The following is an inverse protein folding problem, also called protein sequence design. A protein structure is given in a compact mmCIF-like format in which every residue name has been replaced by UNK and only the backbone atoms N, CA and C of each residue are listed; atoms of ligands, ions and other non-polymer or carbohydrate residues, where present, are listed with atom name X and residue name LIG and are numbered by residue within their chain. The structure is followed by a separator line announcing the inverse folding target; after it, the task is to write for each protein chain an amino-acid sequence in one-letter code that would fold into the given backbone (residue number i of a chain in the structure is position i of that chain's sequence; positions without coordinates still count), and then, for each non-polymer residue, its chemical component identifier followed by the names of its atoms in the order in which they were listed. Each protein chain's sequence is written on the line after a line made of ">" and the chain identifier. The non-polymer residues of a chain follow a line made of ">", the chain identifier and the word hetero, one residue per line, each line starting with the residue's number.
data_IF_213519939932
#
_entry.id   IF_213519939932
#
_cell.length_a   1.000
_cell.length_b   1.000
_cell.length_c   1.000
_cell.angle_alpha   90.00
_cell.angle_beta   90.00
_cell.angle_gamma   90.00
#
_symmetry.space_group_name_H-M   'P 1'
#
loop_
_entity.id
_entity.type
_entity.pdbx_description
1 polymer ?
#
# COMPACT_ATOMS: atom_id res chain seq x y z
N UNK A 1 4.83 -18.57 14.53
CA UNK A 1 4.79 -17.34 13.28
C UNK A 1 2.76 -17.22 14.01
N UNK A 2 3.14 -16.06 14.56
CA UNK A 2 1.93 -15.53 15.14
C UNK A 2 0.86 -14.43 13.75
N UNK A 3 -0.05 -15.09 13.98
CA UNK A 3 -1.12 -15.09 12.37
C UNK A 3 -1.27 -13.14 12.11
N UNK A 4 -0.65 -12.71 12.13
CA UNK A 4 -0.61 -11.45 11.65
C UNK A 4 -2.01 -11.06 10.57
N UNK A 5 -3.15 -11.86 10.53
CA UNK A 5 -3.89 -11.41 9.37
C UNK A 5 -5.19 -10.75 10.83
N UNK A 6 -5.54 -9.89 10.05
CA UNK A 6 -6.92 -8.88 10.14
C UNK A 6 -8.06 -10.02 9.35
N UNK A 7 -8.20 -11.21 10.61
CA UNK A 7 -9.27 -11.83 9.79
C UNK A 7 -10.65 -11.54 10.54
N UNK A 8 -12.04 -11.06 10.31
CA UNK A 8 -13.29 -10.96 10.75
C UNK A 8 -13.60 -12.50 11.48
N UNK A 9 -12.84 -14.02 11.03
CA UNK A 9 -13.22 -14.98 10.97
C UNK A 9 -11.99 -15.88 11.10
N UNK A 10 -12.05 -16.88 12.42
CA UNK A 10 -11.23 -18.12 12.15
C UNK A 10 -10.85 -18.88 11.23
N UNK A 11 -9.92 -19.05 10.44
CA UNK A 11 -10.06 -20.05 9.26
C UNK A 11 -9.52 -21.69 9.76
N UNK A 12 -10.02 -22.51 9.36
CA UNK A 12 -9.88 -23.97 9.69
C UNK A 12 -8.44 -24.07 9.78
N UNK A 13 -7.60 -24.45 10.30
CA UNK A 13 -5.35 -24.75 10.35
C UNK A 13 -5.57 -25.05 8.92
N UNK A 14 -5.69 -26.06 8.12
CA UNK A 14 -5.57 -26.94 6.95
C UNK A 14 -5.30 -25.44 5.75
N UNK A 15 -6.39 -24.30 5.89
CA UNK A 15 -6.88 -23.41 5.11
C UNK A 15 -6.32 -22.20 5.62
N UNK A 16 -5.73 -21.86 6.56
CA UNK A 16 -4.54 -20.71 6.51
C UNK A 16 -3.64 -20.05 5.66
N UNK A 17 -3.43 -20.90 4.78
CA UNK A 17 -2.28 -20.93 3.73
C UNK A 17 -3.34 -19.69 2.70
N UNK A 18 -4.96 -20.00 2.60
CA UNK A 18 -5.59 -19.46 1.51
C UNK A 18 -5.48 -17.62 2.10
N UNK A 19 -5.49 -17.37 3.34
CA UNK A 19 -4.49 -15.88 3.97
C UNK A 19 -3.79 -15.26 3.28
N UNK A 20 -2.90 -16.33 3.13
CA UNK A 20 -1.22 -15.84 2.41
C UNK A 20 -1.06 -15.71 1.01
N UNK A 21 -2.36 -16.47 0.59
CA UNK A 21 -2.87 -15.79 -1.35
C UNK A 21 -3.29 -15.05 -1.57
N UNK A 22 -4.29 -14.31 -0.53
CA UNK A 22 -5.76 -13.64 -0.81
C UNK A 22 -5.06 -12.20 -0.58
N UNK A 23 -4.27 -12.32 0.55
CA UNK A 23 -3.57 -10.77 1.29
C UNK A 23 -2.30 -10.58 0.09
N UNK A 24 -1.20 -11.49 -0.80
CA UNK A 24 -0.51 -11.26 -1.40
C UNK A 24 -1.06 -10.66 -2.72
N UNK A 25 -0.90 -9.92 -3.12
CA UNK A 25 -1.49 -8.72 -4.56
C UNK A 25 -0.65 -9.64 -5.34
N UNK A 26 0.57 -10.04 -5.44
CA UNK A 26 1.08 -11.12 -6.83
C UNK A 26 -0.16 -11.90 -7.19
N UNK A 27 -1.27 -12.41 -7.08
CA UNK A 27 -2.40 -12.61 -7.29
C UNK A 27 -2.64 -12.13 -8.50
N UNK A 28 -2.64 -10.77 -8.85
CA UNK A 28 -2.80 -9.68 -9.80
C UNK A 28 -2.66 -10.32 -11.20
N UNK A 29 -1.45 -10.39 -11.26
CA UNK A 29 -0.23 -10.47 -12.49
C UNK A 29 0.19 -11.58 -12.07
N UNK A 30 -0.32 -12.91 -11.51
CA UNK A 30 0.60 -14.28 -11.41
C UNK A 30 -0.80 -15.12 -11.10
N UNK A 31 -1.03 -15.99 -11.74
CA UNK A 31 -2.38 -16.69 -12.55
C UNK A 31 -2.41 -18.01 -11.82
N UNK A 32 -1.09 -18.13 -11.02
CA UNK A 32 -1.02 -19.70 -11.11
C UNK A 32 -1.89 -20.18 -9.76
N UNK A 33 -2.94 -19.15 -8.91
CA UNK A 33 -3.58 -19.45 -7.92
C UNK A 33 -5.91 -19.37 -8.41
N UNK A 34 -5.81 -19.39 -10.02
CA UNK A 34 -6.91 -19.03 -10.10
C UNK A 34 -7.93 -20.21 -9.94
N UNK A 35 -7.41 -21.18 -10.30
CA UNK A 35 -8.23 -22.66 -10.54
C UNK A 35 -8.31 -23.04 -8.81
N UNK A 36 -7.50 -22.58 -8.00
CA UNK A 36 -7.99 -22.67 -6.60
C UNK A 36 -9.24 -21.49 -5.82
N UNK A 37 -8.72 -20.36 -6.78
CA UNK A 37 -10.45 -19.41 -6.14
C UNK A 37 -11.35 -19.39 -6.72
N UNK A 38 -11.41 -20.72 -8.05
CA UNK A 38 -12.43 -21.09 -8.74
C UNK A 38 -13.38 -22.13 -8.31
N UNK A 39 -12.20 -22.96 -7.46
CA UNK A 39 -12.55 -24.24 -6.54
C UNK A 39 -13.39 -23.55 -5.06
N UNK A 40 -12.91 -22.73 -4.63
CA UNK A 40 -13.55 -22.27 -3.66
C UNK A 40 -14.92 -21.58 -3.67
N UNK A 41 -15.07 -20.68 -5.14
CA UNK A 41 -16.38 -20.01 -4.97
C UNK A 41 -16.82 -19.70 -6.62
N UNK A 42 -16.68 -20.55 -7.56
CA UNK A 42 -16.74 -20.43 -8.84
C UNK A 42 -17.80 -19.21 -9.38
N UNK A 43 -18.89 -19.12 -8.80
CA UNK A 43 -19.48 -17.70 -9.14
C UNK A 43 -18.72 -16.10 -8.74
N UNK A 44 -18.72 -16.02 -7.63
CA UNK A 44 -17.77 -15.03 -6.74
C UNK A 44 -16.19 -14.53 -7.57
N UNK A 45 -15.75 -15.44 -8.64
CA UNK A 45 -14.79 -15.91 -9.04
C UNK A 45 -14.71 -15.27 -10.12
N UNK A 46 -15.65 -15.85 -11.05
CA UNK A 46 -16.19 -15.07 -12.24
C UNK A 46 -16.69 -13.54 -12.38
N UNK A 47 -17.21 -13.23 -11.35
CA UNK A 47 -17.59 -11.61 -11.01
C UNK A 47 -16.65 -10.78 -10.56
N UNK A 48 -15.61 -11.18 -9.56
CA UNK A 48 -14.73 -10.14 -8.78
C UNK A 48 -13.44 -10.12 -9.05
N UNK A 49 -12.98 -11.82 -9.57
CA UNK A 49 -11.09 -12.19 -9.55
C UNK A 49 -10.67 -11.83 -8.39
N UNK A 50 -11.53 -11.71 -7.16
CA UNK A 50 -10.94 -11.11 -6.25
C UNK A 50 -10.56 -12.26 -4.80
N UNK A 51 -9.63 -12.61 -4.89
CA UNK A 51 -9.32 -13.80 -3.83
C UNK A 51 -9.51 -13.37 -2.02
N UNK A 52 -9.23 -12.29 -2.13
CA UNK A 52 -9.92 -11.64 -0.49
C UNK A 52 -10.81 -11.26 0.16
N UNK A 53 -11.81 -11.03 -0.88
CA UNK A 53 -13.30 -10.99 -1.18
C UNK A 53 -14.07 -12.41 -1.42
N UNK A 54 -13.60 -12.89 -1.79
CA UNK A 54 -14.30 -14.33 -2.01
C UNK A 54 -13.80 -14.76 -0.72
N UNK A 55 -12.39 -14.53 -0.22
CA UNK A 55 -12.36 -15.38 1.36
C UNK A 55 -12.79 -14.78 2.37
N UNK A 56 -13.11 -13.34 2.40
CA UNK A 56 -13.99 -13.21 3.45
C UNK A 56 -15.39 -13.18 3.55
N UNK A 57 -16.06 -13.89 2.22
CA UNK A 57 -17.27 -13.75 2.27
C UNK A 57 -17.67 -15.03 1.75
N UNK A 58 -17.15 -16.19 1.81
CA UNK A 58 -17.34 -17.84 1.16
C UNK A 58 -18.07 -18.38 2.82
N UNK A 59 -18.90 -19.45 2.96
CA UNK A 59 -19.54 -19.80 4.13
C UNK A 59 -18.91 -20.59 4.97
N UNK A 60 -18.70 -20.82 6.40
CA UNK A 60 -17.98 -21.47 7.18
C UNK A 60 -18.05 -22.97 6.76
N UNK A 61 -19.12 -23.38 6.72
CA UNK A 61 -19.70 -24.34 6.31
C UNK A 61 -18.99 -24.97 4.68
N UNK A 62 -18.81 -23.96 3.83
CA UNK A 62 -18.16 -24.04 2.33
C UNK A 62 -16.47 -24.78 3.26
N UNK A 63 -15.65 -23.67 3.90
CA UNK A 63 -14.39 -23.53 4.41
C UNK A 63 -14.48 -24.74 5.50
N UNK A 64 -15.38 -25.23 5.97
CA UNK A 64 -15.23 -27.12 6.53
C UNK A 64 -15.30 -28.02 5.50
N UNK A 65 -15.78 -28.00 4.63
CA UNK A 65 -16.46 -28.76 3.16
C UNK A 65 -14.81 -29.08 2.86
N UNK A 66 -13.96 -27.54 2.07
CA UNK A 66 -12.47 -27.88 2.06
C UNK A 66 -12.11 -28.25 2.58
N UNK A 67 -11.85 -27.83 3.87
CA UNK A 67 -11.28 -28.70 5.14
C UNK A 67 -10.87 -30.05 5.21
N UNK A 68 -11.86 -30.66 4.58
CA UNK A 68 -12.25 -32.22 4.60
C UNK A 68 -11.48 -32.57 2.95
N UNK A 69 -11.84 -31.74 1.85
CA UNK A 69 -11.07 -32.02 0.00
C UNK A 69 -9.80 -31.93 0.05
N UNK A 70 -8.91 -33.10 0.28
CA UNK A 70 -7.55 -34.07 0.11
C UNK A 70 -7.12 -33.36 -1.43
N UNK A 71 -7.80 -33.02 -2.36
CA UNK A 71 -7.24 -32.82 -3.14
C UNK A 71 -7.09 -31.27 -3.17
N UNK A 72 -8.22 -30.67 -2.77
CA UNK A 72 -8.00 -29.09 -2.70
C UNK A 72 -6.74 -28.81 -1.90
N UNK A 73 -6.65 -29.19 -0.69
CA UNK A 73 -5.68 -29.13 0.31
C UNK A 73 -4.40 -29.55 -0.35
N UNK A 74 -4.18 -30.31 -1.29
CA UNK A 74 -3.08 -30.41 -2.15
C UNK A 74 -2.70 -29.49 -3.02
N UNK A 75 -3.65 -28.95 -3.68
CA UNK A 75 -3.66 -27.91 -4.41
C UNK A 75 -2.99 -26.65 -4.01
N UNK A 76 -4.05 -26.45 -2.45
CA UNK A 76 -3.42 -25.13 -2.06
C UNK A 76 -2.20 -25.38 -1.76
N UNK A 77 -1.54 -26.70 -0.84
CA UNK A 77 0.07 -26.62 -0.53
C UNK A 77 1.10 -26.59 -1.94
N UNK A 78 0.49 -26.84 -2.68
CA UNK A 78 1.63 -26.71 -3.87
C UNK A 78 1.55 -25.33 -4.38
N UNK A 79 0.28 -24.24 -4.29
CA UNK A 79 0.65 -22.99 -4.62
C UNK A 79 1.45 -22.79 -3.80
N UNK A 80 1.69 -22.84 -2.08
CA UNK A 80 2.18 -22.44 -1.57
C UNK A 80 3.31 -23.11 -1.55
N UNK A 81 4.14 -24.01 -1.90
CA UNK A 81 5.31 -24.54 -2.57
C UNK A 81 6.07 -23.98 -3.66
N UNK A 82 5.01 -23.00 -4.54
CA UNK A 82 5.56 -22.77 -5.69
C UNK A 82 5.77 -21.33 -5.13
N UNK A 83 5.41 -20.17 -4.45
CA UNK A 83 5.11 -19.36 -4.15
C UNK A 83 7.10 -19.44 -3.71
N UNK A 84 6.74 -20.25 -2.53
CA UNK A 84 7.94 -19.71 -1.50
C UNK A 84 9.58 -20.54 -2.16
N UNK A 85 9.32 -21.50 -3.15
CA UNK A 85 9.88 -21.71 -4.18
C UNK A 85 10.65 -20.27 -4.92
N UNK A 86 9.72 -19.79 -5.55
CA UNK A 86 9.54 -18.27 -6.55
C UNK A 86 10.34 -17.58 -5.89
N UNK A 87 10.15 -17.36 -4.02
CA UNK A 87 10.92 -16.30 -3.31
C UNK A 87 12.12 -16.87 -2.73
N UNK A 88 12.67 -17.80 -2.53
CA UNK A 88 14.14 -18.56 -2.13
C UNK A 88 14.76 -18.65 -3.07
N UNK A 89 14.39 -18.23 -4.83
CA UNK A 89 15.29 -18.56 -6.00
C UNK A 89 16.64 -17.64 -5.66
N UNK A 90 17.59 -17.32 -6.13
CA UNK A 90 18.33 -16.40 -6.51
C UNK A 90 17.77 -15.37 -7.56
N UNK A 91 18.15 -14.16 -7.85
CA UNK A 91 17.31 -12.78 -8.04
C UNK A 91 18.42 -11.90 -8.58
N UNK A 92 17.66 -10.96 -9.62
CA UNK A 92 18.77 -10.08 -10.46
C UNK A 92 19.39 -9.35 -9.36
N UNK A 93 18.69 -8.50 -8.55
CA UNK A 93 19.54 -8.09 -7.46
C UNK A 93 20.24 -8.85 -6.64
N UNK A 94 20.20 -10.19 -6.19
CA UNK A 94 21.12 -10.43 -5.22
C UNK A 94 22.20 -10.86 -6.24
N UNK A 95 21.76 -11.18 -7.40
CA UNK A 95 23.25 -11.58 -8.27
C UNK A 95 24.09 -10.32 -8.77
N UNK A 96 23.15 -9.53 -8.89
CA UNK A 96 24.06 -8.46 -9.56
C UNK A 96 24.37 -6.89 -8.67
N UNK A 97 23.60 -6.56 -7.27
CA UNK A 97 23.36 -5.64 -6.86
C UNK A 97 23.86 -5.37 -5.26
N UNK A 98 23.27 -7.06 -4.89
CA UNK A 98 23.08 -7.28 -3.43
C UNK A 98 24.31 -6.79 -2.05
N UNK A 99 25.16 -7.24 -2.66
CA UNK A 99 26.54 -7.10 -1.75
C UNK A 99 26.93 -5.81 -1.56
N UNK A 100 26.45 -4.91 -2.91
CA UNK A 100 26.75 -3.10 -2.51
C UNK A 100 26.20 -1.94 -2.15
N UNK A 101 24.92 -2.62 -2.10
CA UNK A 101 23.26 -2.15 -1.53
C UNK A 101 22.65 -2.39 -0.29
N UNK A 102 22.48 -1.17 0.95
CA UNK A 102 22.10 -1.92 2.06
C UNK A 102 21.11 -1.07 2.29
N UNK A 103 20.05 -1.47 3.16
CA UNK A 103 18.74 -0.62 3.66
C UNK A 103 17.70 -0.81 2.50
N UNK A 104 17.00 0.26 2.10
CA UNK A 104 15.54 -0.10 1.46
C UNK A 104 15.65 1.88 0.22
N UNK A 105 14.93 1.42 -0.85
CA UNK A 105 14.24 2.70 -1.49
C UNK A 105 12.93 2.42 -1.38
N UNK A 106 12.92 3.95 -0.47
CA UNK A 106 11.68 4.34 -0.06
C UNK A 106 10.93 4.97 -1.33
N UNK A 107 10.06 4.64 -1.79
CA UNK A 107 9.37 4.96 -2.77
C UNK A 107 7.86 5.98 -2.64
N UNK A 108 8.02 7.31 -2.58
CA UNK A 108 6.52 8.20 -2.69
C UNK A 108 5.85 7.99 -3.45
N UNK A 109 4.25 7.85 -3.19
CA UNK A 109 3.36 8.08 -4.48
C UNK A 109 2.31 8.22 -4.19
N UNK A 110 1.17 9.10 -4.60
CA UNK A 110 0.12 9.99 -4.12
C UNK A 110 -0.86 8.29 -4.42
N UNK A 111 -0.54 7.60 -5.56
CA UNK A 111 -1.62 6.95 -6.20
C UNK A 111 -0.79 5.10 -6.40
N UNK A 112 -1.32 4.06 -6.31
CA UNK A 112 -0.75 3.01 -6.39
C UNK A 112 -1.91 1.82 -7.39
N UNK A 113 -1.57 1.86 -8.52
CA UNK A 113 -2.48 1.23 -9.64
C UNK A 113 -1.73 -0.66 -9.50
N UNK A 114 -1.81 -1.07 -8.47
CA UNK A 114 -1.69 -2.56 -8.31
C UNK A 114 -2.71 -3.31 -9.17
N UNK A 115 -4.35 -3.50 -8.55
CA UNK A 115 -5.06 -3.97 -9.61
C UNK A 115 -6.44 -3.45 -8.42
N UNK A 116 -7.39 -3.70 -9.59
CA UNK A 116 -8.75 -3.09 -9.06
C UNK A 116 -9.47 -3.47 -7.86
N UNK A 117 -9.06 -4.31 -6.85
CA UNK A 117 -9.37 -4.86 -5.84
C UNK A 117 -8.70 -4.26 -4.68
N UNK A 118 -7.82 -2.79 -4.92
CA UNK A 118 -6.92 -2.05 -4.00
C UNK A 118 -7.21 -1.13 -4.77
N UNK A 119 -8.36 -0.04 -4.97
CA UNK A 119 -8.42 1.03 -5.44
C UNK A 119 -8.06 2.81 -5.20
N UNK A 120 -6.66 2.51 -5.36
CA UNK A 120 -5.88 3.36 -4.68
C UNK A 120 -5.45 4.63 -5.97
N UNK A 121 -5.99 4.67 -6.87
CA UNK A 121 -5.10 5.12 -8.15
C UNK A 121 -6.34 5.79 -9.33
N UNK A 122 -5.77 6.68 -10.35
CA UNK A 122 -6.75 7.40 -10.95
C UNK A 122 -6.71 6.83 -12.43
N UNK A 123 -4.92 6.66 -12.67
CA UNK A 123 -4.37 6.97 -14.13
C UNK A 123 -3.17 6.66 -14.24
N UNK A 124 -2.75 6.97 -15.31
CA UNK A 124 -1.32 6.39 -15.64
C UNK A 124 -0.10 6.61 -14.42
N UNK A 125 -0.16 7.83 -14.10
CA UNK A 125 1.34 7.49 -12.75
C UNK A 125 0.85 6.53 -11.72
N UNK A 126 -0.34 5.97 -11.07
CA UNK A 126 -0.61 5.17 -10.25
C UNK A 126 -0.51 3.37 -10.93
N UNK A 127 -1.25 3.42 -12.15
CA UNK A 127 -0.77 2.61 -12.53
C UNK A 127 1.01 2.12 -12.89
N UNK A 128 1.79 3.21 -13.53
CA UNK A 128 2.98 2.79 -13.47
C UNK A 128 3.97 2.54 -11.68
N UNK A 129 3.72 3.38 -10.77
CA UNK A 129 3.36 3.17 -9.68
C UNK A 129 3.55 1.89 -9.59
N UNK A 130 2.57 1.16 -9.83
CA UNK A 130 2.32 -0.82 -9.36
C UNK A 130 2.84 -1.46 -10.29
N UNK A 131 2.70 -1.03 -11.46
CA UNK A 131 4.30 -1.58 -12.21
C UNK A 131 5.79 -1.88 -11.89
N UNK A 132 6.43 -0.92 -11.22
CA UNK A 132 7.02 -0.21 -10.74
C UNK A 132 7.33 -1.11 -9.30
N UNK A 133 5.89 -1.64 -8.06
CA UNK A 133 6.45 -2.36 -7.36
C UNK A 133 6.29 -3.87 -7.54
N UNK A 134 5.64 -4.24 -9.02
CA UNK A 134 5.82 -5.22 -9.66
C UNK A 134 6.90 -5.63 -10.07
N UNK A 135 7.85 -5.25 -10.78
CA UNK A 135 9.25 -5.18 -11.15
C UNK A 135 9.91 -5.38 -10.12
N UNK A 136 10.30 -4.64 -9.25
CA UNK A 136 11.03 -4.41 -7.76
C UNK A 136 10.78 -5.86 -6.87
N UNK A 137 9.51 -6.42 -7.38
CA UNK A 137 8.94 -7.70 -6.42
C UNK A 137 9.73 -9.28 -7.17
N UNK A 138 9.32 -9.09 -8.94
CA UNK A 138 10.17 -9.66 -9.82
C UNK A 138 11.71 -10.06 -9.63
N UNK A 139 12.71 -8.90 -9.82
CA UNK A 139 13.71 -7.90 -9.54
C UNK A 139 13.96 -8.48 -8.50
N UNK A 140 13.74 -8.63 -7.39
CA UNK A 140 13.89 -8.76 -6.03
C UNK A 140 14.88 -7.01 -5.39
N UNK A 141 14.25 -6.41 -5.88
CA UNK A 141 14.99 -4.71 -5.26
C UNK A 141 14.08 -4.48 -4.42
N UNK A 142 14.91 -4.32 -3.18
CA UNK A 142 14.54 -3.42 -1.45
C UNK A 142 14.05 -2.34 -1.90
N UNK A 143 12.94 -2.38 -2.47
CA UNK A 143 11.64 -1.34 -2.49
C UNK A 143 10.65 -1.65 -1.55
N UNK A 144 10.22 -0.01 -0.73
CA UNK A 144 9.23 0.14 0.03
C UNK A 144 7.95 0.78 -0.52
N UNK A 145 6.84 0.76 -0.91
CA UNK A 145 5.96 1.55 -1.22
C UNK A 145 5.23 2.32 -0.54
N UNK A 146 4.96 3.97 -0.23
CA UNK A 146 4.76 4.58 1.04
C UNK A 146 3.61 5.58 -0.08
N UNK A 147 2.25 5.57 0.80
CA UNK A 147 1.13 5.98 0.15
C UNK A 147 0.06 6.32 1.08
N UNK A 148 -1.47 6.60 0.52
CA UNK A 148 -2.31 7.11 1.48
C UNK A 148 -3.15 5.76 0.83
N UNK A 149 -4.31 5.33 2.24
CA UNK A 149 -5.40 4.54 2.07
C UNK A 149 -6.48 5.49 1.93
N UNK A 150 -7.35 5.44 0.42
CA UNK A 150 -8.34 6.43 -0.07
C UNK A 150 -9.31 5.19 0.59
N UNK A 151 -10.57 6.17 1.01
CA UNK A 151 -11.89 5.46 1.85
C UNK A 151 -12.37 5.80 0.43
N UNK A 152 -12.60 6.46 -1.14
CA UNK A 152 -13.27 6.58 -1.78
C UNK A 152 -12.82 6.49 -3.52
N UNK A 153 -11.50 6.28 -3.11
CA UNK A 153 -10.70 6.35 -4.30
C UNK A 153 -10.60 7.37 -4.84
N UNK A 154 -10.57 7.11 -6.16
CA UNK A 154 -11.48 8.52 -7.50
C UNK A 154 -12.73 8.88 -7.44
N UNK A 155 -13.05 8.15 -8.57
CA UNK A 155 -14.73 7.59 -8.99
C UNK A 155 -14.93 6.49 -9.17
N UNK A 156 -16.29 6.05 -9.42
CA UNK A 156 -16.80 4.98 -10.44
C UNK A 156 -17.51 5.75 -10.99
N UNK A 157 -17.36 5.48 -12.82
CA UNK A 157 -18.12 6.32 -13.67
C UNK A 157 -19.33 5.66 -14.00
N UNK A 158 -20.23 6.03 -14.25
CA UNK A 158 -21.84 5.43 -14.80
C UNK A 158 -21.95 6.62 -16.17
N UNK A 159 -22.58 5.97 -17.21
CA UNK A 159 -23.48 7.24 -18.22
C UNK A 159 -24.80 7.18 -17.81
N UNK A 160 -25.70 8.38 -17.92
CA UNK A 160 -26.93 8.35 -17.89
C UNK A 160 -27.49 7.72 -18.87
N UNK A 161 -28.90 8.73 -19.09
CA UNK A 161 -30.19 7.83 -20.07
C UNK A 161 -29.44 8.74 -21.28
N UNK A 162 -28.90 10.24 -21.22
CA UNK A 162 -28.30 11.13 -22.15
C UNK A 162 -26.98 11.34 -22.96
N UNK A 163 -26.15 9.88 -22.00
CA UNK A 163 -24.96 9.86 -22.32
C UNK A 163 -23.78 10.81 -21.39
N UNK A 164 -24.19 11.50 -20.29
CA UNK A 164 -23.03 12.06 -19.45
C UNK A 164 -22.87 11.26 -18.21
N UNK A 165 -21.78 12.03 -17.92
CA UNK A 165 -20.74 11.59 -16.93
C UNK A 165 -21.66 11.44 -15.40
N UNK A 166 -22.19 10.13 -15.19
CA UNK A 166 -22.51 10.31 -13.17
C UNK A 166 -21.27 9.85 -12.40
N UNK A 167 -20.70 10.52 -11.19
CA UNK A 167 -20.04 9.68 -10.39
C UNK A 167 -20.46 9.42 -9.45
N UNK A 168 -19.85 8.32 -9.12
CA UNK A 168 -20.16 7.55 -7.54
C UNK A 168 -18.46 7.12 -6.70
N UNK A 169 -18.94 7.43 -5.70
CA UNK A 169 -17.75 7.33 -4.70
C UNK A 169 -18.18 6.11 -3.52
N UNK A 170 -18.18 5.53 -4.07
CA UNK A 170 -18.52 3.86 -2.86
C UNK A 170 -17.46 3.81 -1.70
N UNK A 171 -17.78 3.59 -0.16
CA UNK A 171 -17.22 3.62 0.44
C UNK A 171 -15.95 2.33 0.60
N UNK A 172 -14.90 2.36 0.41
CA UNK A 172 -13.70 1.29 0.73
C UNK A 172 -13.74 1.06 1.71
N UNK A 173 -14.33 -0.49 2.48
CA UNK A 173 -14.38 -0.63 3.61
C UNK A 173 -12.92 -1.52 3.66
N UNK A 174 -12.07 -0.72 4.56
CA UNK A 174 -10.48 -1.81 4.67
C UNK A 174 -10.20 -2.93 4.87
N UNK A 175 -11.50 -3.39 5.88
CA UNK A 175 -11.85 -4.80 5.99
C UNK A 175 -11.69 -5.86 4.84
N UNK A 176 -12.05 -4.98 3.48
CA UNK A 176 -12.69 -5.58 2.18
C UNK A 176 -12.10 -5.21 1.44
N UNK A 177 -10.60 -4.96 1.80
CA UNK A 177 -9.58 -4.48 1.00
C UNK A 177 -8.03 -5.66 1.50
N UNK A 178 -7.66 -5.70 0.74
CA UNK A 178 -6.33 -7.06 0.69
C UNK A 178 -5.31 -6.46 1.65
N UNK A 179 -5.27 -5.64 2.59
CA UNK A 179 -4.63 -4.91 3.35
C UNK A 179 -4.84 -5.62 4.82
N UNK A 180 -3.42 -5.46 5.73
CA UNK A 180 -3.81 -5.45 7.14
C UNK A 180 -3.07 -4.67 7.91
N UNK A 181 -3.71 -4.25 8.99
CA UNK A 181 -3.56 -3.09 9.75
C UNK A 181 -2.15 -3.52 10.22
N UNK A 182 -0.87 -2.50 9.98
CA UNK A 182 0.16 -2.63 10.45
C UNK A 182 0.46 -2.40 11.87
N UNK A 183 1.60 -3.27 12.65
CA UNK A 183 1.53 -3.77 13.84
C UNK A 183 2.77 -3.59 14.47
N UNK A 184 3.17 -2.97 15.86
CA UNK A 184 4.15 -3.01 16.32
C UNK A 184 4.06 -5.01 16.90
N UNK A 185 6.09 -4.83 17.17
CA UNK A 185 5.80 -5.96 18.21
C UNK A 185 5.38 -6.74 19.23
N UNK A 186 4.47 -5.65 19.56
CA UNK A 186 3.76 -6.16 21.22
C UNK A 186 2.19 -6.33 20.67
N UNK A 187 2.07 -6.22 19.15
CA UNK A 187 1.29 -6.75 17.95
C UNK A 187 -0.15 -5.37 18.45
N UNK A 188 0.36 -3.70 18.98
CA UNK A 188 -0.98 -3.13 18.98
C UNK A 188 -1.00 -2.28 17.22
N UNK A 189 -1.42 -1.66 17.07
CA UNK A 189 -1.31 -0.89 16.03
C UNK A 189 -0.96 0.12 15.92
N UNK A 190 -0.06 0.25 14.57
CA UNK A 190 1.24 1.62 14.59
C UNK A 190 0.15 2.47 14.26
N UNK A 191 0.38 3.86 14.83
CA UNK A 191 0.35 4.94 14.72
C UNK A 191 0.97 5.75 14.95
N UNK A 192 1.23 7.08 13.64
CA UNK A 192 1.93 7.87 13.19
C UNK A 192 1.02 9.61 13.61
N UNK A 193 1.51 10.10 14.26
CA UNK A 193 1.25 11.71 14.33
C UNK A 193 2.08 13.05 13.87
N UNK A 194 1.18 13.41 12.83
CA UNK A 194 1.59 14.94 12.53
C UNK A 194 0.86 16.64 13.05
N UNK A 195 1.86 16.97 13.25
CA UNK A 195 0.92 18.53 13.78
C UNK A 195 0.84 19.15 13.04
N UNK A 196 -0.92 19.55 12.89
CA UNK A 196 -1.11 20.59 11.93
C UNK A 196 -1.68 22.03 12.90
N UNK A 197 -1.71 23.03 12.43
CA UNK A 197 -1.97 24.36 13.00
C UNK A 197 -2.68 24.27 13.97
N UNK A 198 -2.85 24.37 15.31
CA UNK A 198 -3.50 24.16 16.16
C UNK A 198 -4.05 23.11 16.72
N UNK A 199 -4.04 21.69 16.12
CA UNK A 199 -4.45 20.29 16.06
C UNK A 199 -2.94 19.32 16.16
N UNK A 200 -3.14 18.17 16.77
CA UNK A 200 -2.58 16.99 16.12
C UNK A 200 -3.53 15.90 15.68
N UNK A 201 -3.24 15.70 14.26
CA UNK A 201 -3.21 14.78 13.24
C UNK A 201 -2.79 13.15 13.86
N UNK A 202 -3.77 12.11 13.99
CA UNK A 202 -3.22 10.75 14.01
C UNK A 202 -3.17 10.21 12.79
N UNK A 203 -2.56 9.14 12.54
CA UNK A 203 -2.60 8.43 11.51
C UNK A 203 -2.90 6.76 11.80
N UNK A 204 -3.70 6.03 11.11
CA UNK A 204 -3.41 4.64 10.99
C UNK A 204 -3.09 4.59 10.13
N UNK A 205 -2.40 3.24 10.32
CA UNK A 205 -0.84 2.74 9.02
C UNK A 205 -1.41 1.19 8.87
N UNK A 206 -1.65 1.48 7.70
CA UNK A 206 -1.95 -0.44 6.80
C UNK A 206 -0.97 -1.20 5.89
N UNK A 207 -0.71 -2.16 5.99
CA UNK A 207 0.08 -3.02 5.04
C UNK A 207 -0.58 -3.89 4.00
N UNK A 208 -0.29 -3.18 2.75
CA UNK A 208 -0.57 -4.13 1.30
C UNK A 208 0.67 -4.80 1.36
N UNK A 209 0.82 -6.09 0.77
CA UNK A 209 1.63 -7.44 0.35
C UNK A 209 1.47 -6.84 -1.45
N UNK A 210 2.87 -7.06 -1.59
CA UNK A 210 3.25 -6.90 -3.46
C UNK A 210 3.92 -7.63 -3.81
N UNK A 211 3.61 -9.05 -3.63
CA UNK A 211 4.61 -10.17 -3.41
C UNK A 211 5.87 -9.93 -2.08
N UNK A 212 6.88 -10.20 -2.86
CA UNK A 212 8.17 -9.68 -1.67
C UNK A 212 8.30 -8.53 -1.57
N UNK A 213 7.47 -7.32 -1.91
CA UNK A 213 7.60 -5.74 -1.66
C UNK A 213 6.73 -5.37 -0.67
N UNK A 214 6.79 -4.48 0.20
CA UNK A 214 5.37 -4.03 0.85
C UNK A 214 4.87 -2.67 0.57
N UNK A 215 4.12 -2.37 0.83
CA UNK A 215 3.26 -1.23 0.45
C UNK A 215 2.62 -0.37 1.71
N UNK A 216 3.05 0.60 2.54
CA UNK A 216 2.87 1.07 3.56
C UNK A 216 1.81 2.36 3.03
N UNK A 217 0.61 1.94 3.65
CA UNK A 217 -0.64 2.72 3.78
C UNK A 217 -0.49 4.10 4.98
N UNK A 218 -0.70 4.97 4.75
CA UNK A 218 -1.37 6.28 6.19
C UNK A 218 -2.88 6.35 5.99
N UNK A 219 -3.30 6.35 6.51
CA UNK A 219 -5.32 6.49 7.00
C UNK A 219 -5.45 7.47 7.85
N UNK A 220 -6.36 8.66 7.77
CA UNK A 220 -6.70 9.84 8.51
C UNK A 220 -7.94 9.27 9.12
N UNK A 221 -8.54 8.49 8.81
CA UNK A 221 -9.75 8.21 9.32
C UNK A 221 -9.79 7.49 10.90
N UNK A 222 -8.62 7.84 11.45
CA UNK A 222 -8.99 7.67 13.17
C UNK A 222 -10.28 8.05 13.63
N UNK A 223 -10.94 7.46 15.04
CA UNK A 223 -12.14 8.01 15.62
C UNK A 223 -11.52 9.14 16.37
N UNK A 224 -10.40 9.26 16.80
CA UNK A 224 -9.47 10.08 17.67
C UNK A 224 -9.76 11.91 16.78
N UNK A 225 -9.71 11.55 15.24
CA UNK A 225 -9.40 12.94 14.61
C UNK A 225 -11.22 13.22 14.23
N UNK A 226 -10.72 14.94 14.02
CA UNK A 226 -11.64 15.47 14.24
C UNK A 226 -12.17 15.38 12.80
N UNK A 227 -13.73 15.61 12.44
CA UNK A 227 -14.77 15.09 11.26
C UNK A 227 -13.87 15.64 10.14
N UNK A 228 -13.46 16.47 9.53
CA UNK A 228 -12.61 17.43 8.94
C UNK A 228 -11.40 16.29 8.45
N UNK A 229 -10.73 16.69 9.74
CA UNK A 229 -9.21 15.44 9.52
C UNK A 229 -9.36 14.37 9.21
N UNK A 230 -10.49 13.57 9.15
CA UNK A 230 -10.58 12.49 8.75
C UNK A 230 -10.85 12.10 7.50
N UNK A 231 -11.51 13.24 6.75
CA UNK A 231 -11.30 13.21 5.30
C UNK A 231 -10.32 13.63 4.30
N UNK A 232 -9.09 13.78 5.26
CA UNK A 232 -7.77 14.03 4.20
C UNK A 232 -7.32 12.68 3.80
N UNK A 233 -7.94 11.70 3.93
CA UNK A 233 -7.73 10.56 2.88
C UNK A 233 -9.15 9.88 2.24
N UNK A 234 -9.86 10.78 2.53
CA UNK A 234 -11.20 10.05 1.90
C UNK A 234 -11.11 9.87 0.19
N UNK A 235 -10.83 11.20 -0.62
CA UNK A 235 -11.02 10.91 -2.34
C UNK A 235 -9.22 11.29 -2.63
N UNK A 236 -8.86 10.51 -3.73
CA UNK A 236 -7.81 10.98 -4.47
C UNK A 236 -8.16 12.02 -5.10
N UNK A 237 -7.22 13.10 -5.29
CA UNK A 237 -7.39 14.50 -5.92
C UNK A 237 -9.04 15.17 -5.55
N UNK A 238 -9.47 14.84 -4.51
CA UNK A 238 -10.37 15.60 -3.97
C UNK A 238 -10.11 16.71 -3.40
N UNK A 239 -10.92 17.59 -3.29
CA UNK A 239 -10.73 18.43 -2.49
C UNK A 239 -10.48 19.82 -2.74
N UNK A 240 -10.46 20.95 -1.89
CA UNK A 240 -9.60 22.38 -2.30
C UNK A 240 -8.04 22.20 -2.00
N UNK A 241 -7.24 23.17 -1.93
CA UNK A 241 -5.78 23.69 -2.57
C UNK A 241 -5.62 23.19 -0.68
N UNK A 242 -6.07 23.50 0.24
CA UNK A 242 -6.23 23.17 1.77
C UNK A 242 -5.73 21.48 2.37
N UNK A 243 -6.75 20.85 1.51
CA UNK A 243 -6.84 19.40 1.49
C UNK A 243 -5.93 19.05 0.68
N UNK A 244 -5.50 19.13 -0.45
CA UNK A 244 -4.19 18.63 -1.19
C UNK A 244 -3.29 18.91 -0.36
N UNK A 245 -2.76 20.34 0.17
CA UNK A 245 -1.46 20.57 1.13
C UNK A 245 -1.75 19.79 2.55
N UNK A 246 -2.38 19.13 2.78
CA UNK A 246 -2.46 18.40 4.09
C UNK A 246 -2.34 16.74 3.75
N UNK A 247 -3.11 16.03 2.47
CA UNK A 247 -2.15 14.95 1.83
C UNK A 247 -0.99 15.06 1.74
N UNK A 248 -0.21 16.18 0.91
CA UNK A 248 1.15 16.10 0.39
C UNK A 248 1.69 16.17 2.19
N UNK A 249 1.23 16.84 3.05
CA UNK A 249 2.03 16.70 4.49
C UNK A 249 1.80 14.80 5.02
N UNK A 250 0.34 14.57 4.82
CA UNK A 250 0.09 12.93 5.45
C UNK A 250 1.05 12.06 4.55
N UNK A 251 1.11 12.71 3.16
CA UNK A 251 2.32 11.08 2.46
C UNK A 251 3.66 11.73 2.58
N UNK A 252 4.13 12.94 2.77
CA UNK A 252 5.89 13.48 3.08
C UNK A 252 6.11 12.93 4.38
N UNK A 253 5.35 13.70 4.96
CA UNK A 253 5.72 13.65 6.79
C UNK A 253 5.13 12.57 7.18
N UNK A 254 4.55 12.16 7.47
CA UNK A 254 3.73 10.99 7.89
C UNK A 254 4.78 9.70 7.37
N UNK A 255 4.97 9.50 6.17
CA UNK A 255 5.27 8.39 5.23
C UNK A 255 6.49 8.14 5.96
N UNK A 256 7.48 9.45 5.87
CA UNK A 256 8.95 9.44 6.66
C UNK A 256 8.72 8.78 8.14
N UNK A 257 8.16 9.81 9.06
CA UNK A 257 7.83 9.03 10.46
C UNK A 257 7.63 7.66 10.58
N UNK A 258 6.83 6.94 9.84
CA UNK A 258 6.70 5.81 9.73
C UNK A 258 7.80 4.91 9.29
N UNK A 259 8.52 5.18 8.48
CA UNK A 259 9.73 4.64 7.98
C UNK A 259 10.72 4.78 9.65
N UNK A 260 10.62 5.78 10.02
CA UNK A 260 11.58 6.10 11.18
C UNK A 260 10.92 5.13 12.70
N UNK A 261 10.00 5.05 12.93
CA UNK A 261 9.06 4.60 13.54
C UNK A 261 9.44 2.79 14.05
N UNK A 262 9.49 2.56 12.17
CA UNK A 262 9.52 1.01 11.88
C UNK A 262 11.12 0.70 11.86
N UNK A 263 11.71 1.48 12.07
CA UNK A 263 13.13 1.59 12.18
C UNK A 263 13.54 0.97 10.46
N UNK A 264 12.64 1.76 9.63
CA UNK A 264 13.14 1.30 8.28
C UNK A 264 14.54 1.66 7.89
N UNK A 265 15.92 1.92 7.35
CA UNK A 265 16.41 2.55 6.56
C UNK A 265 16.16 2.46 5.49
N UNK A 266 16.14 4.09 4.90
CA UNK A 266 16.10 4.23 2.93
C UNK A 266 17.12 5.02 3.02
N UNK A 267 18.38 4.52 2.61
CA UNK A 267 19.52 6.16 1.70
C UNK A 267 18.96 6.63 0.51
N UNK A 268 17.95 5.33 -0.28
CA UNK A 268 17.44 6.40 -1.17
C UNK A 268 15.53 6.54 -1.33
N UNK A 269 15.56 8.06 -1.19
CA UNK A 269 14.11 8.32 -1.27
C UNK A 269 13.82 9.21 -2.90
N UNK A 270 12.74 8.35 -3.11
CA UNK A 270 12.22 8.29 -4.47
C UNK A 270 10.87 8.70 -4.85
N UNK A 271 10.37 9.84 -5.45
CA UNK A 271 9.30 10.84 -5.28
C UNK A 271 8.62 10.96 -6.34
N UNK A 272 7.56 10.17 -6.75
CA UNK A 272 7.01 10.46 -7.60
C UNK A 272 6.18 11.46 -7.87
N UNK A 273 6.17 12.50 -8.73
CA UNK A 273 5.61 13.82 -8.58
C UNK A 273 6.36 14.61 -7.18
N UNK A 274 5.76 15.92 -7.76
CA UNK A 274 5.79 16.91 -6.41
C UNK A 274 5.08 16.44 -4.95
N UNK A 275 4.15 16.08 -5.41
CA UNK A 275 3.27 15.74 -4.15
C UNK A 275 3.87 14.99 -2.74
N UNK A 276 5.23 14.30 -2.91
CA UNK A 276 6.05 13.54 -1.87
C UNK A 276 6.98 14.78 -1.44
N UNK A 277 7.10 16.00 -1.67
CA UNK A 277 8.21 17.14 -1.71
C UNK A 277 8.44 17.37 0.25
N UNK A 278 7.07 17.47 1.10
CA UNK A 278 7.43 17.21 2.14
C UNK A 278 8.30 15.91 2.88
N UNK A 279 8.58 15.02 2.04
CA UNK A 279 9.40 14.00 2.10
C UNK A 279 10.73 14.37 2.66
N UNK A 280 11.36 15.29 1.85
CA UNK A 280 12.80 15.60 1.59
C UNK A 280 12.97 16.15 3.04
N UNK A 281 12.01 17.30 3.39
CA UNK A 281 12.36 18.19 4.85
C UNK A 281 11.81 17.54 5.74
N UNK A 282 10.85 16.15 6.21
CA UNK A 282 11.44 15.14 7.10
C UNK A 282 12.49 14.49 7.19
N UNK A 283 12.85 13.75 5.83
CA UNK A 283 14.32 13.06 6.18
C UNK A 283 15.41 14.21 6.56
N UNK A 284 15.45 14.94 6.33
CA UNK A 284 16.43 16.22 7.04
C UNK A 284 16.73 16.43 8.13
N UNK A 285 14.83 16.70 8.90
CA UNK A 285 14.70 16.52 10.00
C UNK A 285 15.30 15.32 10.94
N UNK A 286 15.07 14.77 10.04
CA UNK A 286 15.23 12.83 10.83
C UNK A 286 16.89 12.50 10.97
N UNK A 287 17.51 13.44 9.69
CA UNK A 287 18.92 12.88 10.09
C UNK A 287 19.61 13.95 10.63
N UNK A 288 18.63 15.16 11.01
CA UNK A 288 19.26 16.35 11.58
C UNK A 288 19.46 15.63 13.10
N UNK A 289 18.15 15.27 13.73
CA UNK A 289 18.07 14.85 15.07
C UNK A 289 19.21 13.52 14.64
N UNK A 290 19.38 12.84 14.47
CA UNK A 290 20.29 11.39 14.60
C UNK A 290 21.70 11.58 14.70
N UNK A 291 22.32 12.99 13.72
CA UNK A 291 23.42 13.60 13.89
C UNK A 291 23.82 14.32 14.50
N UNK A 292 22.97 15.39 15.23
CA UNK A 292 22.92 16.58 15.77
C UNK A 292 23.51 17.69 14.94
N UNK A 293 23.49 17.24 13.99
CA UNK A 293 23.91 18.59 12.67
C UNK A 293 22.91 19.36 12.95
N UNK A 294 22.90 20.63 12.77
CA UNK A 294 22.31 22.13 12.08
C UNK A 294 21.35 21.18 11.15
N UNK A 295 20.19 22.17 10.42
CA UNK A 295 18.89 21.74 9.68
C UNK A 295 19.91 22.10 8.07
N UNK A 296 20.43 22.75 7.46
CA UNK A 296 20.99 22.95 6.59
C UNK A 296 21.65 22.52 6.12
N UNK A 297 23.04 21.63 6.95
CA UNK A 297 23.95 20.81 7.20
C UNK A 297 23.08 19.22 6.33
N UNK A 298 22.19 18.98 7.13
CA UNK A 298 21.25 17.88 7.26
C UNK A 298 20.67 17.57 5.73
N UNK A 299 19.83 19.01 5.84
CA UNK A 299 19.22 19.03 4.50
C UNK A 299 20.42 18.75 2.49
N UNK A 300 21.62 19.30 3.22
CA UNK A 300 22.73 18.72 2.32
C UNK A 300 23.29 17.57 2.34
N UNK A 301 23.25 17.00 3.35
CA UNK A 301 23.78 15.67 3.39
C UNK A 301 22.68 14.89 2.88
N UNK A 302 21.54 14.83 3.19
CA UNK A 302 20.48 14.16 2.53
C UNK A 302 20.37 14.17 1.20
N UNK A 303 20.62 14.91 0.20
CA UNK A 303 20.09 15.64 -0.86
C UNK A 303 20.58 14.20 -2.19
N UNK A 304 21.90 13.51 -1.88
CA UNK A 304 22.50 12.94 -2.92
C UNK A 304 21.42 11.18 -2.88
N UNK A 305 20.66 11.25 -1.73
CA UNK A 305 20.08 10.22 -1.48
C UNK A 305 18.26 10.54 -1.93
N UNK A 306 18.04 11.73 -2.70
CA UNK A 306 16.40 12.28 -3.25
C UNK A 306 16.30 11.77 -4.74
N UNK A 307 15.96 11.22 -5.03
CA UNK A 307 15.40 10.89 -6.19
C UNK A 307 14.02 11.75 -7.01
N UNK A 308 14.01 12.24 -7.95
CA UNK A 308 12.69 13.00 -8.16
C UNK A 308 12.44 12.54 -9.52
N UNK A 309 10.97 12.38 -9.65
CA UNK A 309 10.79 12.12 -10.91
C UNK A 309 9.18 12.93 -11.47
N UNK A 310 9.26 13.80 -12.34
CA UNK A 310 8.20 14.68 -12.82
C UNK A 310 7.81 13.47 -14.24
N UNK A 311 6.18 13.33 -14.44
CA UNK A 311 6.11 12.84 -15.60
C UNK A 311 5.35 14.14 -15.98
N UNK A 312 4.59 15.70 -15.60
CA UNK A 312 4.02 16.56 -16.62
C UNK A 312 4.80 17.58 -16.28
N UNK A 313 5.97 17.70 -17.32
CA UNK A 313 6.85 18.97 -17.22
C UNK A 313 6.70 20.58 -17.43
N UNK A 314 5.11 20.65 -17.08
CA UNK A 314 4.09 21.64 -17.45
C UNK A 314 3.90 22.35 -16.31
N UNK A 315 3.98 23.97 -16.70
CA UNK A 315 3.41 24.39 -14.93
C UNK A 315 1.88 23.99 -13.96
N UNK A 316 0.92 23.32 -14.56
CA UNK A 316 0.19 22.95 -14.46
C UNK A 316 -0.01 21.94 -13.94
N UNK A 317 1.44 20.85 -13.98
CA UNK A 317 1.41 19.21 -13.09
C UNK A 317 2.25 20.25 -12.08
N UNK A 318 2.80 20.76 -11.17
CA UNK A 318 3.22 21.44 -9.98
C UNK A 318 2.08 21.99 -9.17
N UNK A 319 2.26 21.31 -8.10
CA UNK A 319 1.00 21.95 -6.65
C UNK A 319 1.53 22.90 -6.37
N UNK A 320 0.94 24.27 -6.00
CA UNK A 320 1.19 25.37 -5.52
C UNK A 320 0.40 25.87 -4.26
N UNK A 321 1.32 26.43 -3.56
CA UNK A 321 0.35 27.07 -1.86
C UNK A 321 0.25 28.21 -1.61
N UNK A 322 -0.41 28.76 -1.72
CA UNK A 322 -0.26 30.13 -1.22
C UNK A 322 0.44 30.38 0.73
N UNK A 323 1.20 31.40 0.73
CA UNK A 323 2.40 31.46 2.04
C UNK A 323 1.17 31.76 2.97
#
# INVERSE_FOLDING_TARGET
>A
MQTDYYFPRALPEPLQGLATLALDLRWSWNHGADALWRQVAPRLWEETANPWLILVTVSDRRLEELAGDRAFLDMLQEQLKVREAHFGAESWFSENIGASFSGHVAYFCMEFGICESLPIYSGGLGVLAGDYLKTACDLNIPVIGIGLLYQQGYFRQALDADGDQLEFYPYNDPTMLPVVPLRDDKGEWVRISIELPGRRLRLRTWRGRVGRRTLLLLDSNDPLNHPGDRAITSELYGGGGEMRLQQEMVLGIGGWRLLETLGIDSPVCHMNEGHAAFAVLERARYHMRRSGQPFPVALRATRAGNLFTTHTPVEAGFDRFDP
#
